data_IF_737876885317
#
_entry.id   IF_737876885317
#
_cell.length_a   1.000
_cell.length_b   1.000
_cell.length_c   1.000
_cell.angle_alpha   90.00
_cell.angle_beta   90.00
_cell.angle_gamma   90.00
#
_symmetry.space_group_name_H-M   'P 1'
#
loop_
_entity.id
_entity.type
_entity.pdbx_description
1 polymer ?
#
# COMPACT_ATOMS: atom_id res chain seq x y z
N UNK A 1 -16.18 -12.06 -212.54
CA UNK A 1 -17.37 -11.45 -211.48
C UNK A 1 -17.33 -11.00 -210.47
N UNK A 2 -16.64 -9.50 -210.33
CA UNK A 2 -17.61 -8.47 -209.86
C UNK A 2 -17.90 -8.33 -208.43
N UNK A 3 -18.00 -6.86 -207.26
CA UNK A 3 -17.94 -6.13 -207.92
C UNK A 3 -17.95 -5.06 -206.33
N UNK A 4 -17.24 -4.06 -206.97
CA UNK A 4 -17.41 -2.94 -206.53
C UNK A 4 -17.16 -1.97 -204.49
N UNK A 5 -16.50 -0.95 -204.37
CA UNK A 5 -16.39 -0.02 -203.43
C UNK A 5 -17.19 0.14 -202.16
N UNK A 6 -17.04 1.26 -201.18
CA UNK A 6 -15.91 1.94 -200.53
C UNK A 6 -15.50 2.36 -200.12
N UNK A 7 -14.62 3.13 -199.05
CA UNK A 7 -14.04 4.61 -198.22
C UNK A 7 -13.99 4.71 -196.72
N UNK A 8 -12.83 5.28 -196.37
CA UNK A 8 -12.88 6.40 -195.33
C UNK A 8 -12.45 5.63 -193.59
N UNK A 9 -10.58 6.20 -193.71
CA UNK A 9 -10.42 7.38 -192.50
C UNK A 9 -10.28 6.33 -191.19
N UNK A 10 -8.98 7.45 -190.49
CA UNK A 10 -7.90 6.81 -189.88
C UNK A 10 -8.74 7.43 -187.95
N UNK A 11 -7.67 6.95 -186.79
CA UNK A 11 -6.05 6.85 -186.77
C UNK A 11 -5.41 5.75 -185.36
N UNK A 12 -4.04 5.91 -185.42
CA UNK A 12 -3.35 5.64 -184.16
C UNK A 12 -2.70 4.62 -183.49
N UNK A 13 -1.89 4.04 -182.92
CA UNK A 13 -1.04 2.73 -182.33
C UNK A 13 -0.43 3.27 -181.26
N UNK A 14 -0.26 4.75 -181.12
CA UNK A 14 0.84 5.19 -179.66
C UNK A 14 -0.36 5.56 -178.31
N UNK A 15 -1.78 5.62 -178.72
CA UNK A 15 -2.88 5.82 -177.59
C UNK A 15 -3.36 4.06 -176.35
N UNK A 16 -2.64 3.10 -177.10
CA UNK A 16 -3.43 1.83 -176.59
C UNK A 16 -2.27 1.40 -175.45
N UNK A 17 -0.53 1.82 -175.74
CA UNK A 17 0.14 1.25 -174.74
C UNK A 17 -0.03 2.41 -173.36
N UNK A 18 -0.67 3.96 -173.46
CA UNK A 18 -0.17 4.69 -172.17
C UNK A 18 -1.43 4.13 -171.34
N UNK A 19 -2.57 3.66 -171.85
CA UNK A 19 -3.47 3.88 -170.78
C UNK A 19 -3.61 2.50 -170.01
N UNK A 20 -2.80 1.47 -170.58
CA UNK A 20 -2.50 0.46 -169.29
C UNK A 20 -1.81 0.79 -167.98
N UNK A 21 -0.82 1.51 -168.26
CA UNK A 21 0.24 1.64 -167.26
C UNK A 21 -0.31 3.07 -165.96
N UNK A 22 -1.51 3.74 -166.57
CA UNK A 22 -1.84 4.74 -165.84
C UNK A 22 -2.85 3.72 -164.74
N UNK A 23 -3.40 2.95 -164.93
CA UNK A 23 -4.38 2.00 -163.97
C UNK A 23 -3.46 1.34 -163.17
N UNK A 24 -2.14 0.83 -163.75
CA UNK A 24 -1.01 -0.05 -162.99
C UNK A 24 -0.54 1.03 -161.37
N UNK A 25 -0.42 2.22 -161.70
CA UNK A 25 0.31 3.54 -160.91
C UNK A 25 -0.71 3.85 -160.20
N UNK A 26 -2.33 3.50 -160.48
CA UNK A 26 -3.09 4.00 -159.56
C UNK A 26 -3.81 2.86 -158.34
N UNK A 27 -3.45 2.00 -158.44
CA UNK A 27 -3.48 0.53 -158.09
C UNK A 27 -2.65 0.52 -156.74
N UNK A 28 -0.96 0.79 -157.44
CA UNK A 28 0.33 0.69 -156.40
C UNK A 28 0.18 2.32 -155.53
N UNK A 29 -0.50 3.35 -155.75
CA UNK A 29 -0.68 4.06 -154.94
C UNK A 29 -1.78 3.77 -153.32
N UNK A 30 -2.63 3.49 -153.99
CA UNK A 30 -4.06 2.90 -152.90
C UNK A 30 -3.24 1.72 -152.25
N UNK A 31 -3.09 0.95 -152.45
CA UNK A 31 -2.03 -0.05 -151.41
C UNK A 31 -1.17 0.81 -150.61
N UNK A 32 -0.33 1.42 -151.02
CA UNK A 32 0.98 2.17 -150.55
C UNK A 32 0.68 2.80 -148.98
N UNK A 33 -0.91 3.59 -149.79
CA UNK A 33 -1.67 4.22 -148.45
C UNK A 33 -2.37 3.59 -147.61
N UNK A 34 -2.53 2.28 -147.66
CA UNK A 34 -3.26 1.45 -146.30
C UNK A 34 -2.18 0.95 -145.79
N UNK A 35 -0.86 0.69 -146.57
CA UNK A 35 0.56 0.60 -145.29
C UNK A 35 0.58 1.32 -144.34
N UNK A 36 0.80 3.02 -145.42
CA UNK A 36 0.95 4.06 -144.41
C UNK A 36 -0.26 4.35 -143.16
N UNK A 37 -1.19 4.06 -143.71
CA UNK A 37 -2.13 4.73 -142.56
C UNK A 37 -1.93 2.89 -141.52
N UNK A 38 -1.88 1.84 -141.87
CA UNK A 38 -1.64 1.03 -141.37
C UNK A 38 -0.28 0.72 -140.07
N UNK A 39 1.05 1.70 -140.41
CA UNK A 39 2.15 1.94 -139.72
C UNK A 39 1.98 2.79 -138.65
N UNK A 40 0.96 3.99 -139.33
CA UNK A 40 0.56 4.90 -138.23
C UNK A 40 -0.08 5.01 -137.15
N UNK A 41 -0.97 3.59 -137.62
CA UNK A 41 -2.14 3.49 -136.24
C UNK A 41 -1.01 2.30 -135.77
N UNK A 42 0.01 1.31 -136.19
CA UNK A 42 0.88 1.07 -135.41
C UNK A 42 1.35 1.47 -134.36
N UNK A 43 2.42 2.61 -135.01
CA UNK A 43 3.11 3.81 -133.99
C UNK A 43 2.38 4.17 -132.97
N UNK A 44 1.32 4.98 -133.25
CA UNK A 44 0.06 5.33 -132.44
C UNK A 44 -0.13 4.61 -131.17
N UNK A 45 -0.43 3.27 -131.51
CA UNK A 45 -0.69 2.28 -130.29
C UNK A 45 0.79 1.83 -129.59
N UNK A 46 1.59 1.48 -130.18
CA UNK A 46 3.09 1.15 -129.57
C UNK A 46 3.71 3.04 -128.82
N UNK A 47 3.57 4.00 -129.42
CA UNK A 47 3.82 5.35 -128.21
C UNK A 47 2.95 5.66 -127.54
N UNK A 48 1.45 5.45 -127.97
CA UNK A 48 0.06 6.11 -127.52
C UNK A 48 0.40 5.49 -125.83
N UNK A 49 0.32 4.22 -126.07
CA UNK A 49 0.09 3.22 -124.52
C UNK A 49 1.21 3.72 -123.43
N UNK A 50 2.48 3.67 -123.55
CA UNK A 50 3.53 4.27 -122.87
C UNK A 50 3.37 5.72 -122.14
N UNK A 51 2.70 6.23 -123.35
CA UNK A 51 2.75 7.84 -122.77
C UNK A 51 1.55 8.33 -121.90
N UNK A 52 0.42 7.14 -122.14
CA UNK A 52 -0.68 7.61 -121.08
C UNK A 52 -0.28 6.67 -119.58
N UNK A 53 0.71 5.84 -119.74
CA UNK A 53 0.95 5.06 -118.68
C UNK A 53 1.97 6.04 -117.47
N UNK A 54 2.92 6.56 -118.17
CA UNK A 54 3.81 8.20 -117.39
C UNK A 54 2.91 9.02 -116.59
N UNK A 55 2.08 9.27 -117.44
CA UNK A 55 1.12 10.32 -117.16
C UNK A 55 -0.12 10.35 -116.47
N UNK A 56 -0.44 9.16 -116.09
CA UNK A 56 -1.50 9.29 -115.42
C UNK A 56 -1.82 8.18 -113.95
N UNK A 57 -0.69 6.85 -114.19
CA UNK A 57 -0.64 6.12 -113.77
C UNK A 57 0.62 6.49 -112.48
N UNK A 58 1.81 7.07 -112.80
CA UNK A 58 2.73 7.31 -111.72
C UNK A 58 2.50 8.63 -110.29
N UNK A 59 1.28 9.48 -111.01
CA UNK A 59 1.11 10.28 -109.74
C UNK A 59 0.02 9.54 -108.96
N UNK A 60 -1.09 8.76 -109.50
CA UNK A 60 -2.10 8.47 -108.38
C UNK A 60 -0.99 7.31 -107.81
N UNK A 61 0.08 6.13 -108.14
CA UNK A 61 0.97 5.75 -107.09
C UNK A 61 1.43 6.41 -105.76
N UNK A 62 2.27 7.77 -106.22
CA UNK A 62 2.88 8.68 -105.52
C UNK A 62 1.72 9.19 -104.47
N UNK A 63 0.50 9.52 -104.66
CA UNK A 63 -0.66 9.77 -103.80
C UNK A 63 -1.17 8.74 -103.32
N UNK A 64 -0.97 7.29 -103.71
CA UNK A 64 -1.42 6.31 -102.61
C UNK A 64 -0.14 5.92 -101.82
N UNK A 65 0.46 6.26 -102.40
CA UNK A 65 2.17 6.02 -100.90
C UNK A 65 1.90 7.31 -100.13
N UNK A 66 1.52 8.54 -100.48
CA UNK A 66 1.22 9.80 -99.20
C UNK A 66 -0.22 9.24 -98.40
N UNK A 67 -1.16 9.02 -98.93
CA UNK A 67 -1.96 8.37 -98.34
C UNK A 67 -1.84 7.09 -97.24
N UNK A 68 -0.83 6.36 -97.58
CA UNK A 68 -0.49 5.30 -97.07
C UNK A 68 0.58 5.75 -96.00
N UNK A 69 1.16 6.66 -95.77
CA UNK A 69 2.24 7.37 -94.81
C UNK A 69 1.36 8.42 -94.22
N UNK A 70 0.26 9.14 -94.24
CA UNK A 70 -0.66 9.52 -93.87
C UNK A 70 -1.70 8.96 -92.67
N UNK A 71 -2.19 7.67 -93.40
CA UNK A 71 -2.63 6.68 -92.91
C UNK A 71 -2.04 5.96 -91.95
N UNK A 72 -0.63 5.88 -91.58
CA UNK A 72 0.22 5.09 -91.05
C UNK A 72 0.86 5.98 -89.75
N UNK A 73 0.88 7.27 -90.05
CA UNK A 73 1.12 8.31 -89.24
C UNK A 73 0.09 8.24 -87.76
N UNK A 74 -1.56 8.67 -88.95
CA UNK A 74 -2.77 8.88 -88.49
C UNK A 74 -3.04 7.62 -87.42
N UNK A 75 -2.81 6.38 -87.55
CA UNK A 75 -2.76 5.15 -86.48
C UNK A 75 -1.89 4.77 -85.76
N UNK A 76 -0.60 5.31 -85.89
CA UNK A 76 0.37 5.55 -85.04
C UNK A 76 -0.19 6.71 -83.75
N UNK A 77 -0.26 8.30 -84.26
CA UNK A 77 -1.24 9.07 -83.23
C UNK A 77 -2.35 8.55 -82.61
N UNK A 78 -3.22 8.11 -82.92
CA UNK A 78 -4.16 7.39 -82.36
C UNK A 78 -3.89 6.06 -81.37
N UNK A 79 -3.17 5.35 -81.66
CA UNK A 79 -2.49 4.20 -81.03
C UNK A 79 -1.85 5.14 -79.65
N UNK A 80 -0.66 6.20 -79.76
CA UNK A 80 -0.47 6.84 -78.50
C UNK A 80 -1.14 7.72 -77.72
N UNK A 81 -2.47 8.01 -78.08
CA UNK A 81 -3.12 8.35 -77.65
C UNK A 81 -4.37 7.44 -76.94
N UNK A 82 -4.58 6.36 -77.18
CA UNK A 82 -5.17 5.35 -76.84
C UNK A 82 -3.93 5.14 -75.47
N UNK A 83 -3.12 5.47 -75.82
CA UNK A 83 -1.74 4.15 -74.74
C UNK A 83 -2.21 6.04 -73.36
N UNK A 84 -1.82 6.62 -73.84
CA UNK A 84 -2.06 7.92 -72.92
C UNK A 84 -3.27 8.52 -71.80
N UNK A 85 -4.21 7.93 -72.75
CA UNK A 85 -5.69 7.59 -72.03
C UNK A 85 -6.16 6.54 -71.14
N UNK A 86 -4.94 5.66 -71.88
CA UNK A 86 -5.02 4.18 -71.01
C UNK A 86 -4.10 4.21 -69.69
N UNK A 87 -2.90 4.97 -69.61
CA UNK A 87 -2.06 5.60 -68.31
C UNK A 87 -2.28 6.46 -67.40
N UNK A 88 -3.07 7.55 -68.06
CA UNK A 88 -4.19 8.33 -67.35
C UNK A 88 -5.12 8.00 -66.86
N UNK A 89 -6.03 7.09 -66.81
CA UNK A 89 -7.00 6.09 -66.59
C UNK A 89 -6.19 5.60 -65.23
N UNK A 90 -5.41 4.70 -65.60
CA UNK A 90 -4.82 3.80 -64.92
C UNK A 90 -4.11 4.70 -63.27
N UNK A 91 -3.64 5.89 -63.82
CA UNK A 91 -3.05 6.57 -62.54
C UNK A 91 -4.02 7.06 -62.27
N UNK A 92 -5.59 7.57 -62.79
CA UNK A 92 -6.34 7.84 -61.66
C UNK A 92 -7.22 6.86 -60.79
N UNK A 93 -7.13 5.45 -61.52
CA UNK A 93 -7.50 4.73 -60.87
C UNK A 93 -6.73 4.31 -59.59
N UNK A 94 -5.09 4.43 -59.72
CA UNK A 94 -4.23 4.09 -58.53
C UNK A 94 -4.55 5.57 -57.43
N UNK A 95 -4.47 6.68 -58.07
CA UNK A 95 -4.89 7.90 -56.90
C UNK A 95 -6.23 8.02 -56.29
N UNK A 96 -7.21 7.28 -56.58
CA UNK A 96 -8.46 6.71 -56.23
C UNK A 96 -8.37 5.83 -54.99
N UNK A 97 -7.67 4.62 -55.30
CA UNK A 97 -7.21 4.00 -54.49
C UNK A 97 -6.43 4.44 -53.14
N UNK A 98 -5.73 5.08 -53.56
CA UNK A 98 -4.84 5.72 -52.46
C UNK A 98 -5.05 7.03 -51.68
N UNK A 99 -6.19 7.39 -52.65
CA UNK A 99 -7.24 8.45 -51.54
C UNK A 99 -8.19 7.77 -50.80
N UNK A 100 -8.75 6.90 -50.93
CA UNK A 100 -9.35 5.70 -50.47
C UNK A 100 -8.67 4.78 -49.11
N UNK A 101 -7.54 4.90 -49.34
CA UNK A 101 -6.67 3.94 -48.43
C UNK A 101 -6.06 5.00 -47.69
N UNK A 102 -5.66 6.41 -47.91
CA UNK A 102 -5.74 7.71 -46.71
C UNK A 102 -6.90 7.94 -45.91
N UNK A 103 -8.16 8.47 -46.24
CA UNK A 103 -9.54 8.32 -45.78
C UNK A 103 -9.69 7.15 -44.53
N UNK A 104 -9.22 5.45 -45.14
CA UNK A 104 -9.76 4.74 -44.13
C UNK A 104 -8.33 4.68 -43.08
N UNK A 105 -7.18 5.18 -43.41
CA UNK A 105 -6.48 5.85 -42.42
C UNK A 105 -6.77 7.21 -41.11
N UNK A 106 -6.94 8.00 -41.70
CA UNK A 106 -7.41 8.81 -41.27
C UNK A 106 -8.63 8.55 -40.03
N UNK A 107 -9.78 7.98 -40.74
CA UNK A 107 -10.94 7.62 -39.39
C UNK A 107 -10.42 6.16 -39.10
N UNK A 108 -9.20 5.57 -38.88
CA UNK A 108 -9.04 4.70 -37.82
C UNK A 108 -7.92 5.73 -37.00
N UNK A 109 -7.47 6.58 -37.68
CA UNK A 109 -6.71 7.69 -36.51
C UNK A 109 -7.58 8.29 -35.44
N UNK A 110 -8.56 8.79 -36.09
CA UNK A 110 -9.77 9.55 -35.32
C UNK A 110 -10.20 8.42 -34.41
N UNK A 111 -11.02 7.47 -34.63
CA UNK A 111 -11.32 6.38 -33.74
C UNK A 111 -10.21 6.18 -32.91
N UNK A 112 -8.97 6.25 -32.71
CA UNK A 112 -7.87 5.39 -32.11
C UNK A 112 -7.54 7.16 -31.27
N UNK A 113 -7.84 8.33 -31.69
CA UNK A 113 -7.63 9.48 -30.65
C UNK A 113 -8.80 9.73 -30.03
N UNK A 114 -9.86 9.31 -30.51
CA UNK A 114 -11.23 9.46 -29.51
C UNK A 114 -11.25 8.53 -28.88
N UNK A 115 -10.68 7.18 -28.43
CA UNK A 115 -10.14 6.05 -27.78
C UNK A 115 -9.68 6.44 -26.59
N UNK A 116 -8.08 7.24 -27.16
CA UNK A 116 -7.57 7.60 -25.86
C UNK A 116 -7.91 8.79 -25.43
N UNK A 117 -8.51 9.95 -25.57
CA UNK A 117 -9.10 10.64 -24.52
C UNK A 117 -10.63 10.73 -24.06
N UNK A 118 -10.66 9.13 -24.22
CA UNK A 118 -11.59 8.49 -23.35
C UNK A 118 -11.40 7.97 -22.30
N UNK A 119 -10.39 7.41 -22.01
CA UNK A 119 -9.16 6.71 -22.18
C UNK A 119 -8.93 7.30 -20.92
N UNK A 120 -8.31 8.49 -21.10
CA UNK A 120 -7.47 9.57 -20.13
C UNK A 120 -8.14 10.22 -19.69
N UNK A 121 -9.81 10.53 -20.01
CA UNK A 121 -10.90 11.24 -19.45
C UNK A 121 -10.65 10.36 -18.24
N UNK A 122 -11.44 9.46 -18.61
CA UNK A 122 -11.84 8.13 -17.28
C UNK A 122 -10.27 7.72 -16.04
N UNK A 123 -9.05 7.95 -16.96
CA UNK A 123 -8.12 7.65 -15.94
C UNK A 123 -8.05 8.90 -15.36
N UNK A 124 -8.41 9.72 -15.52
CA UNK A 124 -8.58 11.35 -14.67
C UNK A 124 -9.25 11.43 -13.73
N UNK A 125 -10.49 10.92 -14.16
CA UNK A 125 -11.70 10.91 -12.95
C UNK A 125 -11.92 9.95 -12.18
N UNK A 126 -11.05 8.85 -12.51
CA UNK A 126 -10.54 7.54 -11.26
C UNK A 126 -9.35 7.83 -10.78
N UNK A 127 -8.34 8.72 -10.67
CA UNK A 127 -7.22 8.88 -10.35
C UNK A 127 -7.71 10.43 -9.18
N UNK A 128 -8.41 11.15 -9.78
CA UNK A 128 -9.35 12.25 -8.83
C UNK A 128 -9.99 11.78 -7.48
N UNK A 129 -10.96 10.75 -7.80
CA UNK A 129 -11.47 9.83 -6.75
C UNK A 129 -10.69 8.91 -6.27
N UNK A 130 -10.00 8.54 -6.93
CA UNK A 130 -8.81 7.72 -6.05
C UNK A 130 -7.82 8.77 -5.17
N UNK A 131 -7.43 9.82 -5.10
CA UNK A 131 -7.03 10.78 -4.85
C UNK A 131 -7.82 11.52 -3.25
N UNK A 132 -8.87 11.66 -3.73
CA UNK A 132 -10.16 12.40 -2.83
C UNK A 132 -10.23 11.03 -1.51
N UNK A 133 -9.98 10.09 -2.62
CA UNK A 133 -10.66 9.26 -1.32
C UNK A 133 -8.91 8.41 0.01
N UNK A 134 -7.65 8.64 -1.20
CA UNK A 134 -6.84 8.78 0.12
C UNK A 134 -6.50 9.79 0.76
N UNK A 135 -6.73 11.14 0.72
CA UNK A 135 -7.16 12.65 1.56
C UNK A 135 -7.70 12.37 2.66
N UNK A 136 -8.92 11.47 2.47
CA UNK A 136 -10.15 11.55 3.35
C UNK A 136 -9.73 10.07 4.05
N UNK A 137 -9.25 9.35 3.77
CA UNK A 137 -8.25 8.71 4.65
C UNK A 137 -7.26 8.71 5.36
N UNK A 138 -6.63 10.20 5.03
CA UNK A 138 -5.21 10.82 5.68
C UNK A 138 -6.35 11.49 7.20
N UNK A 139 -6.98 12.52 6.81
CA UNK A 139 -7.74 12.84 7.56
C UNK A 139 -8.74 11.53 8.67
N UNK A 140 -8.68 10.91 8.67
CA UNK A 140 -9.37 9.50 9.44
C UNK A 140 -8.51 9.27 10.04
N UNK A 141 -7.22 9.19 9.74
CA UNK A 141 -5.97 8.76 10.01
C UNK A 141 -5.10 9.43 11.46
N UNK A 142 -5.45 10.85 11.27
CA UNK A 142 -4.77 12.20 11.93
C UNK A 142 -5.81 12.56 12.93
N UNK A 143 -7.25 11.58 12.93
CA UNK A 143 -8.42 12.21 13.58
C UNK A 143 -8.09 10.77 14.84
N UNK A 144 -7.49 9.71 14.15
CA UNK A 144 -7.50 8.73 15.13
C UNK A 144 -5.94 8.46 16.12
N UNK A 145 -5.08 9.26 15.43
CA UNK A 145 -4.09 9.56 15.86
C UNK A 145 -4.48 10.59 17.54
N UNK A 146 -4.63 11.46 16.74
CA UNK A 146 -5.47 12.90 18.06
C UNK A 146 -6.07 12.24 18.78
N UNK A 147 -7.16 11.17 18.97
CA UNK A 147 -7.98 10.43 19.84
C UNK A 147 -7.06 9.55 20.47
N UNK A 148 -6.11 8.52 20.38
CA UNK A 148 -4.77 8.03 20.87
C UNK A 148 -4.39 8.43 21.69
N UNK A 149 -3.44 9.84 21.12
CA UNK A 149 -3.13 10.92 22.09
C UNK A 149 -4.02 11.11 23.09
N UNK A 150 -4.99 11.53 23.27
CA UNK A 150 -5.94 12.04 24.29
C UNK A 150 -6.31 11.09 25.08
N UNK A 151 -6.12 9.81 24.28
CA UNK A 151 -6.38 8.07 25.36
C UNK A 151 -5.38 8.27 26.38
N UNK A 152 -3.87 8.09 25.46
CA UNK A 152 -2.84 8.15 26.66
C UNK A 152 -2.47 8.91 27.63
N UNK A 153 -2.78 10.51 27.03
CA UNK A 153 -2.60 11.52 28.54
C UNK A 153 -3.61 11.10 29.61
N UNK A 154 -5.51 10.24 29.36
CA UNK A 154 -6.11 10.15 30.07
C UNK A 154 -5.33 9.36 31.15
N UNK A 155 -4.70 8.12 30.29
CA UNK A 155 -4.61 6.90 31.33
C UNK A 155 -3.41 7.44 31.76
N UNK A 156 -2.31 8.07 31.44
CA UNK A 156 -1.46 8.57 32.70
C UNK A 156 -2.13 9.40 33.63
N UNK A 157 -2.86 10.23 33.35
CA UNK A 157 -3.78 10.78 35.16
C UNK A 157 -4.23 10.03 35.74
N UNK A 158 -4.88 8.72 34.96
CA UNK A 158 -5.39 8.01 35.89
C UNK A 158 -4.29 7.11 36.97
N UNK A 159 -3.21 6.81 36.20
CA UNK A 159 -2.08 6.20 36.48
C UNK A 159 -1.71 6.98 37.92
N UNK A 160 -1.11 8.09 37.59
CA UNK A 160 -1.13 9.37 38.54
C UNK A 160 -2.32 9.50 39.96
N UNK A 161 -3.75 9.38 39.82
CA UNK A 161 -4.51 9.08 40.59
C UNK A 161 -4.32 7.99 40.82
N UNK A 162 -4.13 6.65 40.87
CA UNK A 162 -4.51 5.30 40.94
C UNK A 162 -2.75 5.06 42.28
N UNK A 163 -1.73 5.90 41.33
CA UNK A 163 -0.50 6.07 43.07
C UNK A 163 -0.69 6.80 44.03
N UNK A 164 -1.43 8.06 44.00
CA UNK A 164 -1.65 9.06 44.52
C UNK A 164 -2.71 8.43 46.09
N UNK A 165 -3.71 7.03 45.18
CA UNK A 165 -4.64 6.55 46.43
C UNK A 165 -3.86 5.25 46.90
N UNK A 166 -2.80 4.73 46.02
CA UNK A 166 -2.58 3.61 46.88
C UNK A 166 -1.33 4.39 48.18
N UNK A 167 -0.73 5.21 48.31
CA UNK A 167 -0.06 6.01 48.99
C UNK A 167 -0.61 6.53 50.22
N UNK A 168 -2.12 6.69 49.88
CA UNK A 168 -3.09 7.21 50.96
C UNK A 168 -3.42 6.12 51.88
N UNK A 169 -3.37 4.71 50.99
CA UNK A 169 -4.27 3.26 51.53
C UNK A 169 -3.35 3.06 52.32
N UNK A 170 -1.71 3.17 51.94
CA UNK A 170 -0.44 2.64 52.65
C UNK A 170 -0.04 3.65 54.18
N UNK A 171 -0.70 4.73 53.81
CA UNK A 171 -0.18 5.39 55.11
C UNK A 171 -1.63 5.51 55.96
N UNK A 172 -2.88 4.83 55.39
CA UNK A 172 -4.04 4.49 56.35
C UNK A 172 -4.23 3.44 56.94
N UNK A 173 -3.36 2.33 56.83
CA UNK A 173 -3.07 1.04 56.88
C UNK A 173 -1.65 0.96 58.21
N UNK A 174 -0.92 1.62 57.92
CA UNK A 174 -0.22 2.21 58.67
C UNK A 174 -0.24 3.00 60.41
N UNK A 175 -1.19 3.75 59.74
CA UNK A 175 -1.81 4.51 60.76
C UNK A 175 -2.64 3.64 62.15
N UNK A 176 -3.32 2.60 61.25
CA UNK A 176 -4.35 1.78 61.81
C UNK A 176 -3.55 0.72 62.78
N UNK A 177 -2.33 0.36 62.05
CA UNK A 177 -2.01 -1.02 62.96
C UNK A 177 -0.78 0.08 63.69
N UNK A 178 -0.37 1.15 64.12
CA UNK A 178 -0.10 1.69 65.11
C UNK A 178 -1.28 1.96 66.38
N UNK A 179 -1.90 2.62 65.87
CA UNK A 179 -3.74 2.75 66.70
C UNK A 179 -4.20 1.28 67.41
N UNK A 180 -3.83 0.02 66.68
CA UNK A 180 -4.01 -1.53 66.86
C UNK A 180 -3.01 -1.72 67.83
N UNK A 181 -1.72 -1.39 67.81
CA UNK A 181 -0.63 -1.84 68.98
C UNK A 181 -0.76 -1.00 69.44
N UNK A 182 -1.06 0.55 69.68
CA UNK A 182 -1.09 1.57 70.81
C UNK A 182 -2.63 0.93 71.96
N UNK A 183 -3.59 0.50 71.29
CA UNK A 183 -4.35 0.20 71.94
C UNK A 183 -4.11 -1.57 72.67
N UNK A 184 -3.70 -2.39 72.38
CA UNK A 184 -3.12 -3.61 73.03
C UNK A 184 -2.64 -3.36 74.02
N UNK A 185 -1.42 -2.61 73.62
CA UNK A 185 -0.52 -2.71 75.00
C UNK A 185 -1.69 -2.39 76.95
N UNK A 186 -2.35 -1.12 76.48
CA UNK A 186 -3.17 -0.93 77.93
C UNK A 186 -4.26 -2.40 78.01
N UNK A 187 -5.02 -2.88 77.26
CA UNK A 187 -5.30 -4.09 77.98
C UNK A 187 -4.37 -5.18 78.02
N UNK A 188 -3.29 -5.42 77.43
CA UNK A 188 -2.36 -6.21 78.28
C UNK A 188 -1.59 -6.04 79.55
N UNK A 189 -1.91 -5.02 80.15
CA UNK A 189 -1.23 -4.45 80.73
C UNK A 189 -2.67 -4.45 82.29
N UNK A 190 -3.56 -4.26 81.42
CA UNK A 190 -4.59 -4.32 82.42
C UNK A 190 -4.87 -5.69 82.59
N UNK A 191 -4.96 -6.68 81.69
CA UNK A 191 -5.38 -8.34 81.81
C UNK A 191 -4.30 -8.80 83.24
N UNK A 192 -2.83 -8.69 82.89
CA UNK A 192 -2.09 -8.58 83.73
C UNK A 192 -2.43 -8.54 85.33
N UNK A 193 -2.66 -7.20 85.67
CA UNK A 193 -2.81 -6.62 86.67
C UNK A 193 -4.21 -7.22 87.46
N UNK A 194 -4.88 -7.47 86.77
CA UNK A 194 -6.13 -8.60 86.69
C UNK A 194 -6.00 -9.73 87.67
N UNK A 195 -5.10 -10.44 86.80
CA UNK A 195 -4.68 -12.14 87.46
C UNK A 195 -3.48 -11.76 88.21
N UNK A 196 -2.88 -10.39 88.84
CA UNK A 196 -2.04 -10.57 90.14
C UNK A 196 -2.83 -9.88 90.99
N UNK A 197 -4.29 -9.76 90.97
CA UNK A 197 -5.17 -9.30 91.97
C UNK A 197 -5.50 -10.28 92.33
N UNK A 198 -6.16 -11.30 91.41
CA UNK A 198 -6.71 -12.39 91.91
C UNK A 198 -6.19 -13.38 92.30
N UNK A 199 -4.35 -13.61 92.13
CA UNK A 199 -3.96 -14.41 92.51
C UNK A 199 -3.49 -13.67 94.35
N UNK A 200 -3.86 -12.66 94.92
CA UNK A 200 -3.68 -11.69 95.63
C UNK A 200 -4.96 -11.86 96.85
N UNK A 201 -5.87 -12.48 95.85
CA UNK A 201 -7.50 -12.71 96.42
C UNK A 201 -7.33 -14.16 97.17
N UNK A 202 -6.47 -14.87 96.68
CA UNK A 202 -6.64 -16.61 96.77
C UNK A 202 -5.76 -16.64 97.84
N UNK A 203 -4.39 -16.02 97.79
CA UNK A 203 -3.51 -15.84 98.96
C UNK A 203 -4.30 -15.07 100.39
N UNK A 204 -5.09 -14.31 100.16
CA UNK A 204 -5.58 -13.57 101.58
C UNK A 204 -6.71 -14.93 101.88
N UNK A 205 -7.39 -15.38 101.12
CA UNK A 205 -8.69 -16.11 101.56
C UNK A 205 -7.64 -17.41 101.98
N UNK A 206 -6.35 -18.17 101.47
CA UNK A 206 -5.51 -18.86 102.15
C UNK A 206 -4.98 -18.59 103.42
N UNK A 207 -4.88 -17.41 103.83
CA UNK A 207 -4.32 -17.09 105.02
C UNK A 207 -5.18 -17.02 106.23
N UNK A 208 -6.87 -16.74 105.78
CA UNK A 208 -7.73 -16.78 106.72
C UNK A 208 -8.09 -18.28 106.81
N UNK A 209 -8.05 -19.09 105.64
CA UNK A 209 -8.43 -20.61 106.04
C UNK A 209 -7.41 -21.08 106.63
N UNK A 210 -6.14 -20.89 107.11
CA UNK A 210 -5.05 -21.13 107.49
C UNK A 210 -5.21 -20.91 109.48
N UNK A 211 -5.87 -19.55 109.22
CA UNK A 211 -6.52 -19.17 110.85
C UNK A 211 -7.67 -19.87 111.51
N UNK A 212 -8.63 -20.61 110.58
CA UNK A 212 -9.70 -21.66 110.71
C UNK A 212 -9.17 -23.01 110.51
N UNK A 213 -7.74 -23.56 110.48
CA UNK A 213 -7.49 -24.56 110.35
C UNK A 213 -8.36 -25.41 109.42
N UNK A 214 -8.69 -24.83 108.27
CA UNK A 214 -9.28 -25.58 106.78
C UNK A 214 -8.01 -26.01 106.22
N UNK A 215 -7.23 -27.11 106.31
CA UNK A 215 -6.05 -26.74 105.39
C UNK A 215 -6.43 -27.24 103.92
N UNK A 216 -7.43 -28.29 103.37
CA UNK A 216 -7.68 -28.60 102.21
C UNK A 216 -8.11 -27.36 101.50
N UNK A 217 -9.01 -26.44 101.56
CA UNK A 217 -8.99 -24.87 101.32
C UNK A 217 -7.71 -24.15 100.79
N UNK A 218 -6.89 -24.26 102.25
CA UNK A 218 -5.41 -23.13 101.81
C UNK A 218 -4.70 -24.33 100.76
N UNK A 219 -4.85 -25.17 100.43
CA UNK A 219 -4.31 -26.09 99.62
C UNK A 219 -4.59 -25.70 97.65
N UNK A 220 -5.77 -25.99 97.51
CA UNK A 220 -6.71 -25.31 97.12
C UNK A 220 -6.35 -23.94 96.13
N UNK A 221 -6.69 -22.97 97.13
CA UNK A 221 -6.58 -21.73 97.05
C UNK A 221 -4.78 -21.52 96.55
N UNK A 222 -4.11 -22.10 97.38
CA UNK A 222 -2.58 -21.65 97.10
C UNK A 222 -2.23 -22.58 95.47
N UNK A 223 -2.67 -23.32 95.33
CA UNK A 223 -2.62 -23.66 93.79
C UNK A 223 -2.91 -23.19 92.77
N UNK A 224 -4.34 -22.69 92.93
CA UNK A 224 -4.89 -21.62 92.54
C UNK A 224 -4.21 -20.13 91.79
N UNK A 225 -3.86 -19.78 92.70
CA UNK A 225 -2.98 -18.56 92.89
C UNK A 225 -1.70 -18.39 91.95
N UNK A 226 -0.99 -19.76 92.70
CA UNK A 226 0.02 -20.73 91.63
C UNK A 226 0.01 -20.47 90.27
N UNK A 227 -1.09 -21.45 89.80
CA UNK A 227 -1.01 -21.55 88.49
C UNK A 227 -1.38 -20.25 87.48
N UNK A 228 -2.53 -19.52 88.37
CA UNK A 228 -2.20 -17.70 88.03
C UNK A 228 -1.19 -17.07 87.55
N UNK A 229 -0.20 -17.19 88.62
CA UNK A 229 0.95 -16.32 88.45
C UNK A 229 2.10 -17.31 87.35
N UNK A 230 1.62 -18.50 87.54
CA UNK A 230 2.61 -19.09 86.06
C UNK A 230 2.09 -18.68 84.62
N UNK A 231 1.12 -19.05 84.64
CA UNK A 231 0.29 -18.64 83.53
C UNK A 231 1.01 -17.02 82.97
N UNK A 232 0.70 -16.15 84.19
CA UNK A 232 1.49 -14.64 84.08
C UNK A 232 2.36 -14.91 83.69
N UNK A 233 3.70 -15.47 83.92
CA UNK A 233 5.16 -15.37 83.64
C UNK A 233 5.02 -15.74 82.47
N UNK A 234 4.71 -16.47 81.32
CA UNK A 234 4.69 -16.38 79.72
C UNK A 234 4.16 -14.90 79.05
N UNK A 235 3.59 -13.96 79.70
CA UNK A 235 2.71 -12.27 79.43
C UNK A 235 3.53 -11.47 79.71
N UNK A 236 4.32 -11.33 80.83
CA UNK A 236 5.28 -10.14 81.08
C UNK A 236 6.50 -10.25 80.76
N UNK A 237 6.99 -8.75 80.77
CA UNK A 237 7.91 -8.90 80.57
C UNK A 237 9.29 -9.67 81.09
N UNK A 238 10.73 -9.37 80.51
CA UNK A 238 11.75 -10.29 80.95
C UNK A 238 12.77 -10.02 82.21
N UNK A 239 11.96 -8.59 82.66
CA UNK A 239 12.57 -8.12 83.90
C UNK A 239 11.41 -8.39 85.17
N UNK A 240 9.96 -9.14 84.96
CA UNK A 240 9.26 -8.99 85.86
C UNK A 240 9.40 -10.72 86.50
N UNK A 241 10.30 -11.37 85.59
CA UNK A 241 9.67 -12.85 85.50
C UNK A 241 10.51 -13.50 86.52
N UNK A 242 11.71 -12.87 87.05
CA UNK A 242 12.43 -13.25 88.29
C UNK A 242 11.81 -13.00 89.78
N UNK A 243 10.74 -11.57 89.45
CA UNK A 243 10.15 -11.03 91.09
C UNK A 243 8.80 -12.13 91.09
N UNK A 244 8.33 -12.57 89.81
CA UNK A 244 6.97 -13.80 90.08
C UNK A 244 7.59 -15.00 90.33
N UNK A 245 8.78 -15.34 89.88
CA UNK A 245 9.40 -16.53 90.07
C UNK A 245 9.67 -16.66 91.69
N UNK A 246 10.25 -15.51 92.27
CA UNK A 246 9.97 -15.66 93.62
C UNK A 246 9.14 -15.84 94.15
N UNK A 247 7.88 -14.89 93.99
CA UNK A 247 6.51 -15.50 94.72
C UNK A 247 5.94 -16.85 94.44
N UNK A 248 6.52 -17.43 93.07
CA UNK A 248 5.73 -18.86 93.00
C UNK A 248 6.65 -19.57 93.66
N UNK A 249 7.88 -19.76 93.71
CA UNK A 249 8.76 -20.46 94.71
C UNK A 249 8.28 -20.40 96.39
N UNK A 250 7.74 -19.09 96.91
CA UNK A 250 7.15 -18.99 98.19
C UNK A 250 6.04 -19.70 98.45
N UNK A 251 4.89 -19.95 97.15
CA UNK A 251 4.12 -20.51 97.11
C UNK A 251 4.19 -22.20 97.17
N UNK A 252 5.04 -22.59 96.33
CA UNK A 252 5.78 -23.82 96.39
C UNK A 252 6.11 -24.17 97.48
N UNK A 253 6.87 -23.75 98.51
CA UNK A 253 7.43 -23.79 99.60
C UNK A 253 6.31 -23.70 100.96
N UNK A 254 5.38 -23.28 100.55
CA UNK A 254 4.43 -23.22 101.68
C UNK A 254 3.21 -24.84 101.49
N UNK A 255 2.97 -25.14 100.22
CA UNK A 255 2.02 -25.97 99.62
C UNK A 255 2.78 -26.82 100.00
N UNK A 256 4.66 -27.33 100.13
CA UNK A 256 5.40 -28.35 100.96
C UNK A 256 5.40 -28.44 101.76
N UNK A 257 4.88 -27.54 102.52
CA UNK A 257 5.15 -27.79 104.04
C UNK A 257 3.26 -27.69 104.73
N UNK A 258 2.56 -27.84 103.92
CA UNK A 258 1.04 -28.24 104.26
C UNK A 258 0.86 -30.26 104.13
N UNK A 259 0.18 -30.74 105.11
CA UNK A 259 -0.45 -30.24 106.59
C UNK A 259 0.73 -30.15 107.58
N UNK A 260 1.87 -30.69 107.27
CA UNK A 260 2.64 -31.20 108.56
C UNK A 260 3.25 -30.09 109.31
N UNK A 261 3.19 -28.60 108.82
CA UNK A 261 3.83 -27.58 109.56
C UNK A 261 3.30 -26.55 109.06
N UNK A 262 1.82 -26.35 109.45
CA UNK A 262 0.84 -25.02 108.89
C UNK A 262 1.79 -23.73 109.52
N UNK A 263 2.32 -23.49 110.77
CA UNK A 263 2.75 -22.37 111.18
C UNK A 263 3.79 -21.68 110.01
N UNK A 264 4.96 -22.09 109.51
CA UNK A 264 5.69 -21.83 108.47
C UNK A 264 5.26 -21.92 107.05
N UNK A 265 4.23 -22.71 106.36
CA UNK A 265 2.83 -22.17 105.45
C UNK A 265 2.40 -20.57 105.59
N UNK A 266 2.22 -20.84 107.07
CA UNK A 266 1.60 -19.38 106.85
C UNK A 266 2.71 -18.02 106.54
N UNK A 267 3.80 -18.28 106.84
CA UNK A 267 5.10 -17.24 107.30
C UNK A 267 4.94 -17.13 105.30
N UNK A 268 5.77 -18.46 104.69
CA UNK A 268 5.64 -18.23 103.21
C UNK A 268 4.28 -17.68 102.40
N UNK A 269 3.32 -17.96 102.93
CA UNK A 269 2.50 -17.32 102.36
C UNK A 269 2.12 -15.72 102.50
N UNK A 270 2.85 -15.19 103.48
CA UNK A 270 3.06 -14.08 103.92
C UNK A 270 3.91 -13.38 103.44
N UNK A 271 4.84 -13.75 103.13
CA UNK A 271 6.31 -13.54 102.21
C UNK A 271 5.71 -13.31 100.84
N UNK A 272 4.87 -14.30 100.28
CA UNK A 272 4.40 -14.56 98.62
C UNK A 272 3.17 -13.06 98.34
N UNK A 273 2.47 -12.76 100.06
CA UNK A 273 1.84 -11.81 99.42
C UNK A 273 2.60 -10.50 99.72
N UNK A 274 3.04 -10.18 100.55
CA UNK A 274 3.90 -9.38 101.11
C UNK A 274 4.72 -8.76 99.07
N UNK A 275 5.22 -9.39 99.23
CA UNK A 275 5.75 -9.39 97.94
C UNK A 275 5.50 -9.56 96.02
N UNK A 276 3.63 -9.68 96.13
CA UNK A 276 3.12 -9.39 95.13
C UNK A 276 2.12 -7.82 95.63
N UNK A 277 2.26 -7.20 96.93
CA UNK A 277 1.63 -6.15 97.19
C UNK A 277 2.73 -5.17 97.13
N UNK A 278 3.81 -5.42 97.13
CA UNK A 278 4.73 -4.16 96.54
C UNK A 278 4.99 -4.24 95.05
N UNK A 279 4.31 -5.11 94.59
CA UNK A 279 3.85 -4.70 92.69
C UNK A 279 5.22 -5.44 92.43
N UNK A 280 5.18 -6.07 90.78
CA UNK A 280 6.10 -6.14 89.73
C UNK A 280 7.28 -5.33 89.88
N UNK A 281 8.57 -5.35 89.91
CA UNK A 281 9.69 -4.33 89.11
C UNK A 281 8.95 -3.52 88.09
N UNK A 282 9.07 -1.69 87.68
CA UNK A 282 9.01 -1.53 86.92
C UNK A 282 10.02 -1.81 85.91
N UNK A 283 10.00 -1.22 84.85
CA UNK A 283 10.80 -1.11 83.57
C UNK A 283 11.68 -0.22 84.34
N UNK A 284 13.28 -0.67 84.27
CA UNK A 284 14.61 0.18 84.54
C UNK A 284 14.78 0.97 83.48
N UNK A 285 13.92 2.77 83.69
CA UNK A 285 14.67 3.69 83.28
C UNK A 285 15.86 4.15 83.06
N UNK A 286 16.52 4.16 81.51
CA UNK A 286 17.72 4.29 81.51
C UNK A 286 17.22 6.31 81.54
N UNK A 287 17.28 6.54 82.96
CA UNK A 287 17.73 7.87 83.19
C UNK A 287 18.93 8.47 82.78
N UNK A 288 19.37 8.94 81.18
CA UNK A 288 20.60 9.69 81.62
C UNK A 288 21.19 10.08 82.66
N UNK A 289 22.54 9.99 83.11
CA UNK A 289 22.71 10.18 84.82
C UNK A 289 23.73 11.69 84.35
N UNK A 290 22.83 12.31 84.55
CA UNK A 290 23.13 13.86 84.51
C UNK A 290 25.01 13.66 84.99
N UNK A 291 25.68 14.06 84.54
CA UNK A 291 27.39 14.22 85.06
C UNK A 291 27.32 15.39 85.99
N UNK A 292 28.19 15.46 87.24
CA UNK A 292 28.16 16.19 87.90
C UNK A 292 28.65 17.50 88.00
N UNK A 293 27.39 18.35 88.05
CA UNK A 293 28.51 19.35 87.95
C UNK A 293 29.61 20.12 88.76
N UNK A 294 30.58 20.83 88.03
CA UNK A 294 32.21 21.25 88.18
C UNK A 294 32.04 22.38 89.15
N UNK A 295 32.31 22.12 90.93
CA UNK A 295 31.95 23.36 91.46
C UNK A 295 32.86 24.62 90.72
N UNK A 296 32.42 25.93 91.09
CA UNK A 296 33.02 27.25 90.72
C UNK A 296 34.41 27.43 91.38
N UNK A 297 35.53 27.80 90.72
CA UNK A 297 36.76 28.22 91.55
C UNK A 297 36.95 29.37 92.35
N UNK A 298 37.39 28.97 93.33
CA UNK A 298 38.04 30.01 94.20
C UNK A 298 38.90 30.97 93.73
N UNK A 299 38.82 32.52 94.17
CA UNK A 299 40.07 32.93 93.79
C UNK A 299 40.54 33.19 94.43
N UNK A 300 42.40 33.14 93.83
CA UNK A 300 43.17 33.66 94.76
C UNK A 300 43.74 34.89 94.79
N UNK A 301 44.20 35.34 95.96
CA UNK A 301 44.55 36.75 95.79
C UNK A 301 46.28 36.53 95.89
N UNK A 302 46.77 37.77 94.66
CA UNK A 302 47.82 37.95 94.99
C UNK A 302 48.68 39.90 95.11
N UNK A 303 48.99 40.26 95.92
CA UNK A 303 49.76 41.29 95.87
C UNK A 303 50.54 42.29 94.86
N UNK A 304 50.24 43.36 94.94
CA UNK A 304 50.94 44.78 94.49
C UNK A 304 52.58 44.58 95.35
N UNK A 305 53.76 45.13 94.10
CA UNK A 305 53.72 46.38 94.68
C UNK A 305 53.80 47.52 93.50
#
# INVERSE_FOLDING_TARGET
MSDQTPSSSPPSFGSRLGQAFITFLRVLIRVLLILLLAALLGAGVYFGIPALYRRYVQPVERDLARLNDFQARQEQADLRFSRRLDDLQQRLEEIELHNDTQKQSLDELQTRIEGMESDRQFGAQTGESAQSTAIARLDDMETSLAEVSANLEQMQAEIAALSQTLAKTSAQVQELSSQTESGAAPLKALRNDLQLVKAMEHLTRSRLFLAQNNLGLVEQDVQDARLLLTDLQGEVPAYQIDALARVIARLDAALSSLPSRPLLAAEDLEVAWQLLQGGLPVEPTTQPTSAPASLPGTPTPSAAP
#
